data_IF_770033970664
#
_entry.id   IF_770033970664
#
_cell.length_a   1.000
_cell.length_b   1.000
_cell.length_c   1.000
_cell.angle_alpha   90.00
_cell.angle_beta   90.00
_cell.angle_gamma   90.00
#
_symmetry.space_group_name_H-M   'P 1'
#
loop_
_entity.id
_entity.type
_entity.pdbx_description
1 polymer ?
#
# COMPACT_ATOMS: atom_id res chain seq x y z
N UNK A 1 8.47 8.50 -0.58
CA UNK A 1 7.50 8.15 -1.12
C UNK A 1 5.84 7.36 -0.35
N UNK A 2 5.15 7.58 -1.31
CA UNK A 2 3.66 7.12 -0.56
C UNK A 2 3.76 5.34 -0.81
N UNK A 3 3.64 4.93 0.20
CA UNK A 3 3.33 3.19 -0.19
C UNK A 3 2.56 2.82 1.04
N UNK A 4 1.37 1.97 0.94
CA UNK A 4 0.84 0.86 1.95
C UNK A 4 1.45 -0.23 1.92
N UNK A 5 1.41 -0.48 3.23
CA UNK A 5 1.91 -2.28 3.96
C UNK A 5 0.72 -3.07 3.40
N UNK A 6 1.21 -4.29 3.06
CA UNK A 6 -0.05 -5.11 2.97
C UNK A 6 0.58 -6.22 3.65
N UNK A 7 -0.64 -7.08 4.24
CA UNK A 7 -0.10 -8.83 4.95
C UNK A 7 -1.54 -9.28 4.72
N UNK A 8 -1.63 -10.50 4.07
CA UNK A 8 -2.17 -11.39 3.93
C UNK A 8 -2.36 -12.76 4.62
N UNK A 9 -3.69 -12.63 5.42
CA UNK A 9 -3.76 -13.98 5.80
C UNK A 9 -4.80 -15.30 5.68
N UNK A 10 -4.85 -16.62 5.63
CA UNK A 10 -5.51 -17.02 4.68
C UNK A 10 -6.36 -17.93 5.67
N UNK A 11 -6.32 -17.91 7.25
CA UNK A 11 -6.87 -18.22 7.80
C UNK A 11 -7.00 -16.78 9.33
N UNK A 12 -7.70 -16.65 9.96
CA UNK A 12 -8.02 -15.48 10.49
C UNK A 12 -9.66 -16.01 11.69
N UNK A 13 -9.56 -15.81 13.25
CA UNK A 13 -10.59 -16.38 14.05
C UNK A 13 -11.09 -14.90 14.44
N UNK A 14 -12.25 -14.37 14.94
CA UNK A 14 -12.79 -13.78 15.61
C UNK A 14 -12.20 -13.37 17.14
N UNK A 15 -12.29 -12.46 17.88
CA UNK A 15 -12.07 -12.01 19.12
C UNK A 15 -13.44 -11.48 19.99
N UNK A 16 -13.54 -11.67 21.02
CA UNK A 16 -14.63 -11.30 21.74
C UNK A 16 -14.39 -9.85 21.95
N UNK A 17 -13.02 -8.99 21.50
CA UNK A 17 -12.45 -8.10 21.60
C UNK A 17 -13.29 -6.94 20.84
N UNK A 18 -13.54 -7.94 19.13
CA UNK A 18 -13.77 -7.11 18.42
C UNK A 18 -12.50 -7.01 17.39
N UNK A 19 -11.74 -7.33 17.67
CA UNK A 19 -10.30 -7.78 17.48
C UNK A 19 -10.25 -9.29 16.51
N UNK A 20 -9.21 -9.67 15.40
CA UNK A 20 -9.14 -10.66 14.99
C UNK A 20 -7.92 -11.64 15.32
N UNK A 21 -7.55 -12.68 15.76
CA UNK A 21 -6.65 -13.66 15.36
C UNK A 21 -6.17 -13.97 14.03
N UNK A 22 -4.85 -13.11 13.74
CA UNK A 22 -4.26 -13.61 12.20
C UNK A 22 -3.54 -14.95 12.95
N UNK A 23 -3.65 -15.95 11.85
CA UNK A 23 -3.29 -16.81 11.67
C UNK A 23 -2.26 -17.13 10.39
N UNK A 24 -2.20 -17.89 9.77
CA UNK A 24 -1.21 -18.22 8.41
C UNK A 24 -0.97 -16.62 7.60
N UNK A 25 -0.01 -16.52 7.85
CA UNK A 25 0.93 -15.35 6.97
C UNK A 25 1.01 -15.89 5.58
N UNK A 26 0.70 -15.33 4.15
CA UNK A 26 0.75 -16.13 3.15
C UNK A 26 1.06 -15.11 2.53
N UNK A 27 1.38 -13.91 2.90
CA UNK A 27 2.23 -12.52 2.04
C UNK A 27 2.34 -11.34 2.64
N UNK A 28 3.37 -10.98 2.72
CA UNK A 28 3.88 -9.46 2.67
C UNK A 28 4.53 -8.45 1.94
N UNK A 29 3.97 -7.50 1.63
CA UNK A 29 4.19 -6.71 0.76
C UNK A 29 4.33 -5.60 1.09
N UNK A 30 4.13 -4.38 0.10
CA UNK A 30 3.62 -2.67 -0.24
C UNK A 30 2.95 -2.97 -1.50
N UNK A 31 2.00 -2.08 -1.49
CA UNK A 31 1.64 -1.09 -2.52
C UNK A 31 2.42 0.15 -2.75
N UNK A 32 2.59 0.65 -4.06
CA UNK A 32 3.13 2.50 -4.02
C UNK A 32 1.60 2.95 -5.05
N UNK A 33 2.75 4.22 -5.00
CA UNK A 33 1.56 5.04 -6.39
C UNK A 33 2.83 5.96 -6.82
N UNK A 34 2.08 6.07 -8.52
CA UNK A 34 2.76 6.88 -9.27
C UNK A 34 3.31 8.14 -8.22
N UNK A 35 4.59 8.71 -8.89
CA UNK A 35 5.12 10.05 -8.56
C UNK A 35 4.17 11.41 -8.59
N UNK A 36 3.88 11.35 -9.80
CA UNK A 36 2.61 12.30 -9.83
C UNK A 36 1.19 12.59 -9.46
N UNK A 37 0.70 11.39 -8.75
CA UNK A 37 -0.34 11.55 -7.92
C UNK A 37 0.44 11.56 -6.67
N UNK A 38 1.55 11.41 -5.76
CA UNK A 38 2.12 11.15 -4.68
C UNK A 38 2.68 13.05 -4.67
N UNK A 39 3.21 13.37 -5.67
CA UNK A 39 3.42 15.14 -5.63
C UNK A 39 2.24 15.60 -4.97
N UNK A 40 1.26 15.49 -6.14
CA UNK A 40 -0.01 16.01 -5.97
C UNK A 40 -0.60 16.15 -5.17
N UNK A 41 -0.85 14.98 -4.03
CA UNK A 41 -1.56 14.86 -2.73
C UNK A 41 -0.62 15.15 -1.91
N UNK A 42 0.60 15.60 -1.95
CA UNK A 42 1.37 16.44 -1.08
C UNK A 42 1.32 17.61 -1.23
N UNK A 43 0.92 17.76 -2.58
CA UNK A 43 0.63 19.90 -3.05
C UNK A 43 -0.63 20.10 -2.19
N UNK A 44 -1.90 19.01 -2.00
CA UNK A 44 -2.80 19.09 -2.07
C UNK A 44 -3.50 19.69 -0.63
N UNK A 45 -3.95 21.22 0.30
CA UNK A 45 -3.59 22.24 1.08
C UNK A 45 -4.63 21.43 1.87
N UNK A 46 -5.62 20.97 1.74
CA UNK A 46 -6.64 20.83 2.33
C UNK A 46 -6.74 19.01 3.44
N UNK A 47 -5.12 18.86 2.83
CA UNK A 47 -4.69 17.48 3.66
C UNK A 47 -3.58 17.78 4.51
N UNK A 48 -3.15 16.90 5.58
CA UNK A 48 -2.37 17.35 6.59
C UNK A 48 -1.16 17.10 5.88
N UNK A 49 -0.63 16.61 5.18
CA UNK A 49 0.03 16.75 3.75
C UNK A 49 0.89 17.97 3.39
N UNK A 50 0.37 18.50 2.81
CA UNK A 50 0.69 20.21 2.95
C UNK A 50 1.48 20.88 3.56
N UNK A 51 1.63 20.45 5.10
CA UNK A 51 2.44 20.98 6.08
C UNK A 51 3.95 20.18 5.86
N UNK A 52 3.98 18.89 5.46
CA UNK A 52 5.28 17.84 5.50
C UNK A 52 6.34 18.60 4.59
N UNK A 53 7.11 19.12 5.21
CA UNK A 53 8.36 20.14 4.63
C UNK A 53 9.51 19.04 4.35
N UNK A 54 9.62 17.80 4.72
CA UNK A 54 10.83 16.43 4.42
C UNK A 54 10.75 16.42 2.71
N UNK A 55 11.36 16.36 2.33
CA UNK A 55 11.65 15.46 1.05
C UNK A 55 11.17 14.40 0.77
N UNK A 56 10.31 14.20 -0.70
CA UNK A 56 9.36 12.97 -1.12
C UNK A 56 9.89 12.44 -1.20
N UNK A 57 10.93 11.35 -1.04
CA UNK A 57 12.18 10.20 -1.76
C UNK A 57 10.76 9.79 -3.09
N UNK A 58 11.41 10.06 -3.94
CA UNK A 58 10.70 9.67 -5.73
C UNK A 58 11.38 8.23 -6.16
N UNK A 59 10.07 7.71 -6.93
CA UNK A 59 10.15 6.14 -7.25
C UNK A 59 10.86 5.09 -6.49
N UNK A 60 11.18 3.90 -6.83
CA UNK A 60 10.84 2.73 -5.77
C UNK A 60 12.83 2.71 -5.30
N UNK A 61 13.21 3.61 -4.96
CA UNK A 61 14.40 4.23 -4.62
C UNK A 61 14.52 3.78 -3.53
N UNK A 62 13.51 3.92 -2.41
CA UNK A 62 13.18 3.17 -0.89
C UNK A 62 13.90 2.23 -1.33
N UNK A 63 14.85 1.65 0.19
CA UNK A 63 15.45 0.64 -0.12
C UNK A 63 15.19 -1.04 0.40
N UNK A 64 13.55 -0.90 0.38
CA UNK A 64 13.29 -1.95 0.45
C UNK A 64 12.19 -2.60 -0.76
N UNK A 65 12.54 -1.77 -2.04
CA UNK A 65 12.05 -2.52 -3.62
C UNK A 65 13.41 -3.49 -3.71
N UNK A 66 14.37 -3.22 -3.76
CA UNK A 66 15.45 -4.24 -4.27
C UNK A 66 15.47 -5.22 -3.94
N UNK A 67 14.95 -5.42 -2.12
CA UNK A 67 15.06 -6.56 -1.38
C UNK A 67 14.50 -7.45 -0.92
N UNK A 68 12.76 -7.47 -1.49
CA UNK A 68 12.09 -8.31 -1.30
C UNK A 68 11.57 -8.62 -2.83
N UNK A 69 11.47 -10.08 -3.47
CA UNK A 69 11.12 -10.40 -4.76
C UNK A 69 9.40 -10.13 -4.70
N UNK A 70 9.18 -8.50 -5.49
CA UNK A 70 8.02 -8.47 -5.46
C UNK A 70 7.41 -9.11 -6.94
N UNK A 71 8.10 -9.52 -7.80
CA UNK A 71 8.25 -10.29 -8.90
C UNK A 71 7.15 -11.25 -9.63
N UNK A 72 5.94 -11.31 -8.70
CA UNK A 72 4.53 -11.98 -9.29
C UNK A 72 3.79 -10.84 -9.66
N UNK A 73 3.31 -9.07 -9.73
CA UNK A 73 2.41 -8.65 -10.07
C UNK A 73 2.93 -7.41 -10.27
N UNK A 74 2.61 -6.67 -10.58
CA UNK A 74 2.72 -4.85 -10.36
C UNK A 74 2.01 -4.12 -9.38
N UNK A 75 3.30 -3.94 -8.25
CA UNK A 75 2.60 -3.04 -7.08
C UNK A 75 2.23 -1.88 -7.33
N UNK A 76 2.20 -0.99 -8.43
CA UNK A 76 1.71 0.18 -8.48
C UNK A 76 -0.31 0.19 -8.80
N UNK A 77 -0.66 0.94 -7.59
CA UNK A 77 -2.20 0.73 -7.74
C UNK A 77 -2.91 1.93 -8.89
N UNK A 78 -3.77 1.15 -9.11
CA UNK A 78 -4.03 2.37 -10.50
C UNK A 78 -5.24 3.20 -9.63
N UNK A 79 -5.34 4.00 -9.77
CA UNK A 79 -5.73 5.31 -9.34
C UNK A 79 -7.00 6.24 -10.54
N UNK A 80 -8.37 6.10 -9.90
CA UNK A 80 -9.48 6.77 -10.48
C UNK A 80 -9.81 8.04 -9.66
N UNK A 81 -9.98 9.35 -10.16
CA UNK A 81 -10.64 10.22 -9.65
C UNK A 81 -11.93 10.29 -9.76
N UNK A 82 -12.99 10.33 -8.33
CA UNK A 82 -14.31 10.01 -8.05
C UNK A 82 -14.54 11.69 -8.58
N UNK A 83 -14.14 12.56 -8.89
CA UNK A 83 -14.37 13.72 -9.70
C UNK A 83 -13.25 14.20 -10.42
N UNK A 84 -13.28 15.71 -10.53
CA UNK A 84 -12.21 16.61 -11.02
C UNK A 84 -11.14 16.83 -10.48
N UNK A 85 -10.85 16.55 -9.58
CA UNK A 85 -9.96 17.18 -8.69
C UNK A 85 -10.01 16.15 -7.34
N UNK A 86 -8.31 15.76 -6.96
CA UNK A 86 -8.06 14.40 -6.16
C UNK A 86 -8.53 14.85 -4.93
N UNK A 87 -9.17 16.05 -4.44
CA UNK A 87 -10.07 16.21 -3.36
C UNK A 87 -10.87 15.55 -3.34
N UNK A 88 -11.76 15.72 -4.29
CA UNK A 88 -13.36 14.64 -4.29
C UNK A 88 -13.10 13.43 -3.75
N UNK A 89 -11.66 12.99 -3.82
CA UNK A 89 -12.03 11.18 -3.96
C UNK A 89 -11.35 10.81 -4.99
N UNK A 90 -10.10 9.72 -4.33
CA UNK A 90 -9.59 8.52 -5.55
C UNK A 90 -10.65 7.60 -5.29
N UNK A 91 -10.22 6.21 -6.35
CA UNK A 91 -10.51 5.15 -6.05
C UNK A 91 -9.23 4.31 -6.43
N UNK A 92 -8.69 3.16 -6.01
CA UNK A 92 -7.32 2.76 -6.21
C UNK A 92 -7.59 0.79 -6.81
N UNK A 93 -7.67 0.48 -7.40
CA UNK A 93 -7.36 -1.04 -7.97
C UNK A 93 -6.21 -1.66 -7.87
N UNK A 94 -5.66 -2.92 -7.94
CA UNK A 94 -4.88 -3.43 -7.77
C UNK A 94 -5.19 -4.59 -7.56
N UNK A 95 -4.23 -5.51 -8.43
CA UNK A 95 -4.26 -7.08 -8.73
C UNK A 95 -3.53 -7.87 -8.00
N UNK A 96 -3.64 -8.70 -6.79
CA UNK A 96 -2.18 -9.25 -6.08
C UNK A 96 -2.34 -10.76 -6.77
N UNK A 97 -1.35 -11.43 -7.45
CA UNK A 97 -1.54 -12.77 -7.19
C UNK A 97 -0.43 -13.29 -6.38
N UNK A 98 -1.11 -14.35 -5.39
CA UNK A 98 -0.74 -14.47 -3.91
C UNK A 98 -0.49 -16.67 -4.03
N UNK A 99 0.66 -16.98 -2.92
CA UNK A 99 0.87 -18.10 -3.04
C UNK A 99 0.22 -19.11 -1.36
N UNK A 100 -1.47 -18.88 -1.78
CA UNK A 100 -2.02 -18.94 -0.53
C UNK A 100 -1.38 -20.32 0.34
N UNK A 101 -0.50 -21.02 -0.24
CA UNK A 101 0.02 -22.28 0.73
C UNK A 101 1.02 -21.70 0.89
N UNK A 102 1.82 -20.57 1.20
CA UNK A 102 3.33 -20.25 1.81
C UNK A 102 2.86 -19.37 2.87
N UNK A 103 3.70 -20.12 3.90
CA UNK A 103 4.18 -19.65 5.21
C UNK A 103 4.95 -19.15 5.69
N UNK A 104 5.09 -17.63 6.23
CA UNK A 104 5.66 -16.89 6.77
C UNK A 104 5.73 -16.43 8.42
N UNK A 105 6.97 -16.26 8.97
CA UNK A 105 7.32 -16.07 10.13
C UNK A 105 6.09 -14.37 10.41
N UNK A 106 5.69 -14.00 11.30
CA UNK A 106 5.29 -12.78 12.04
C UNK A 106 6.42 -11.99 12.50
N UNK A 107 7.44 -11.81 11.60
CA UNK A 107 8.88 -10.96 11.75
C UNK A 107 8.15 -9.64 11.67
#
# INVERSE_FOLDING_TARGET
MLHIHTKVFTNWAPQPSRTFKAGHLAYTGQCFFNDDVSETINKVTSTPSATHTAACATGMTDSTSSTTPMWHYDPVVKLEKLGVIIDQGLVGFITMGINASAAYDLV
#
